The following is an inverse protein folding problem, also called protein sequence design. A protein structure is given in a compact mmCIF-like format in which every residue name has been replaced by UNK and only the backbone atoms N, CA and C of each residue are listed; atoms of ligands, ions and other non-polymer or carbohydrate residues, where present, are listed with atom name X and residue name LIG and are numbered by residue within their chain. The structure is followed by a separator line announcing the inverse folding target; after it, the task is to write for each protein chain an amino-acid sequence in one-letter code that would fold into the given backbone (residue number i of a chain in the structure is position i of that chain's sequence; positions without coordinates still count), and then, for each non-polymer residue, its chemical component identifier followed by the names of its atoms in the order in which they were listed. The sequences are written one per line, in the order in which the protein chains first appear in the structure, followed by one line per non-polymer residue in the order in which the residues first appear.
data_IF_793000285933
#
_entry.id   IF_793000285933
#
_cell.length_a   1.000
_cell.length_b   1.000
_cell.length_c   1.000
_cell.angle_alpha   90.00
_cell.angle_beta   90.00
_cell.angle_gamma   90.00
#
_symmetry.space_group_name_H-M   'P 1'
#
loop_
_entity.id
_entity.type
_entity.pdbx_description
1 polymer ?
#
# COMPACT_ATOMS: atom_id res chain seq x y z
N UNK A 1 16.06 35.23 2.17
CA UNK A 1 15.23 35.01 3.72
C UNK A 1 15.58 33.10 3.88
N UNK A 2 15.98 32.89 5.00
CA UNK A 2 15.82 31.76 5.00
C UNK A 2 14.77 31.19 6.14
N UNK A 3 14.82 29.90 6.43
CA UNK A 3 13.46 29.09 6.60
C UNK A 3 12.42 28.06 6.25
N UNK A 4 11.54 28.00 6.14
CA UNK A 4 10.90 27.24 5.80
C UNK A 4 9.92 28.01 4.61
N UNK A 5 9.60 27.78 3.25
CA UNK A 5 8.96 28.66 2.05
C UNK A 5 8.12 27.30 1.76
N UNK A 6 7.01 28.09 0.74
CA UNK A 6 6.52 27.10 0.05
C UNK A 6 6.60 27.83 -1.85
N UNK A 7 7.44 27.54 -2.17
CA UNK A 7 7.68 27.12 -4.32
C UNK A 7 6.48 26.77 -4.55
N UNK A 8 5.99 27.49 -5.81
CA UNK A 8 5.35 26.32 -6.78
C UNK A 8 6.26 26.11 -7.81
N UNK A 9 6.50 24.75 -7.77
CA UNK A 9 7.28 24.19 -8.70
C UNK A 9 6.87 23.83 -10.38
N UNK A 10 5.53 23.56 -9.99
CA UNK A 10 4.69 22.40 -11.51
C UNK A 10 3.37 23.47 -11.25
N UNK A 11 2.94 23.46 -13.24
CA UNK A 11 1.83 24.36 -12.91
C UNK A 11 1.37 23.39 -14.75
N UNK A 12 0.18 23.13 -14.45
CA UNK A 12 -0.78 22.66 -15.43
C UNK A 12 -1.96 23.22 -15.46
N UNK A 13 -2.06 24.55 -16.07
CA UNK A 13 -3.50 24.97 -15.70
C UNK A 13 -4.52 24.32 -16.50
N UNK A 14 -6.37 24.51 -16.56
CA UNK A 14 -6.05 24.89 -15.04
C UNK A 14 -6.46 24.04 -13.88
N UNK A 15 -6.07 23.25 -13.79
CA UNK A 15 -6.83 21.67 -13.18
C UNK A 15 -5.35 21.57 -11.85
N UNK A 16 -4.16 21.67 -12.28
CA UNK A 16 -3.11 21.14 -11.58
C UNK A 16 -1.84 22.45 -11.66
N UNK A 17 -2.11 22.60 -9.56
CA UNK A 17 -0.63 23.33 -9.53
C UNK A 17 0.13 22.19 -8.51
N UNK A 18 1.76 22.15 -8.14
CA UNK A 18 2.66 21.92 -7.31
C UNK A 18 2.99 22.91 -6.49
N UNK A 19 2.96 22.34 -5.06
CA UNK A 19 3.71 23.47 -4.51
C UNK A 19 4.72 22.61 -3.33
N UNK A 20 5.85 23.01 -3.35
CA UNK A 20 6.72 22.18 -2.31
C UNK A 20 7.11 23.20 -1.17
N UNK A 21 6.95 22.28 -0.01
CA UNK A 21 7.23 22.99 0.97
C UNK A 21 8.82 22.53 1.16
N UNK A 22 9.78 23.51 1.30
CA UNK A 22 11.12 23.78 1.32
C UNK A 22 11.94 24.20 2.93
N UNK A 23 12.81 23.73 3.16
CA UNK A 23 13.68 24.65 4.46
C UNK A 23 14.88 24.82 3.73
N UNK A 24 15.22 26.07 3.53
CA UNK A 24 16.17 26.82 3.22
C UNK A 24 17.11 27.53 4.21
N UNK A 25 18.16 26.72 4.62
CA UNK A 25 19.09 26.89 5.48
C UNK A 25 20.53 27.49 5.16
N UNK A 26 20.30 28.01 3.76
CA UNK A 26 21.23 28.72 3.42
C UNK A 26 20.60 29.30 1.87
N UNK A 27 21.39 30.25 1.38
CA UNK A 27 21.05 31.10 -0.13
C UNK A 27 20.74 29.77 -0.75
N UNK A 28 21.67 28.73 -1.37
CA UNK A 28 21.95 28.20 -2.08
C UNK A 28 21.32 26.32 -1.23
N UNK A 29 21.52 26.02 -0.05
CA UNK A 29 21.20 24.94 0.49
C UNK A 29 19.57 25.10 0.63
N UNK A 30 18.70 24.13 0.00
CA UNK A 30 17.73 23.39 -0.21
C UNK A 30 16.56 22.61 -0.10
N UNK A 31 16.39 22.16 1.09
CA UNK A 31 16.03 20.84 1.94
C UNK A 31 14.39 20.76 1.61
N UNK A 32 14.16 19.91 0.33
CA UNK A 32 12.63 19.52 0.19
C UNK A 32 11.72 18.74 1.18
N UNK A 33 10.74 19.69 1.90
CA UNK A 33 10.28 18.75 3.56
C UNK A 33 9.16 17.93 2.56
N UNK A 34 8.03 18.49 1.80
CA UNK A 34 6.54 18.32 1.83
C UNK A 34 6.22 18.83 0.05
N UNK A 35 5.56 17.69 -0.55
CA UNK A 35 5.10 18.37 -1.56
C UNK A 35 3.42 18.33 -1.55
N UNK A 36 2.90 19.07 -2.31
CA UNK A 36 1.27 19.57 -1.98
C UNK A 36 0.74 19.59 -3.83
N UNK A 37 -0.36 18.96 -4.06
CA UNK A 37 -1.38 19.34 -5.36
C UNK A 37 -2.19 20.01 -5.26
N UNK A 38 -2.44 20.99 -5.30
CA UNK A 38 -3.29 21.92 -6.01
C UNK A 38 -4.47 21.38 -6.93
N UNK A 39 -5.27 20.73 -6.77
CA UNK A 39 -5.79 19.48 -7.97
C UNK A 39 -7.68 20.49 -7.78
N UNK A 40 -7.96 20.99 -9.17
CA UNK A 40 -9.35 21.92 -8.90
C UNK A 40 -10.12 22.31 -7.98
N UNK A 41 -8.56 23.12 -7.53
CA UNK A 41 -9.04 24.29 -6.06
C UNK A 41 -8.91 23.46 -4.75
N UNK A 42 -8.71 22.11 -5.32
CA UNK A 42 -8.60 21.47 -3.53
C UNK A 42 -6.74 21.38 -3.12
N UNK A 43 -6.41 21.17 -1.98
CA UNK A 43 -4.97 20.80 -1.38
C UNK A 43 -5.04 19.55 -1.11
N UNK A 44 -4.27 18.89 -2.01
CA UNK A 44 -3.93 17.91 -0.71
C UNK A 44 -2.62 17.27 -0.83
N UNK A 45 -1.55 16.70 0.15
CA UNK A 45 -0.32 16.45 0.09
C UNK A 45 0.16 14.81 -0.64
N UNK A 46 0.66 15.34 -1.23
CA UNK A 46 1.85 13.98 -1.48
C UNK A 46 2.08 13.17 -1.13
N UNK A 47 1.76 11.87 -1.14
CA UNK A 47 2.56 10.96 -0.16
C UNK A 47 4.10 10.43 -0.67
N UNK A 48 5.22 10.06 0.32
CA UNK A 48 6.26 9.97 0.02
C UNK A 48 6.79 8.91 -1.09
N UNK A 49 7.21 8.55 -1.91
CA UNK A 49 7.74 7.38 -2.51
C UNK A 49 7.99 5.86 -1.82
N UNK A 50 8.51 6.44 -0.32
CA UNK A 50 8.15 5.00 0.24
C UNK A 50 6.89 5.12 1.04
N UNK A 51 6.62 5.77 1.46
CA UNK A 51 4.84 5.33 2.16
C UNK A 51 3.94 4.16 0.78
N UNK A 52 4.10 5.35 -0.10
CA UNK A 52 3.70 4.57 -1.49
C UNK A 52 3.47 2.75 -1.61
N UNK A 53 5.48 2.62 -1.31
CA UNK A 53 6.08 1.40 -1.64
C UNK A 53 5.73 0.89 -0.03
N UNK A 54 6.00 0.99 0.97
CA UNK A 54 5.30 0.72 1.65
C UNK A 54 3.85 0.05 1.90
N UNK A 55 3.22 0.61 1.58
CA UNK A 55 1.55 0.56 1.70
C UNK A 55 1.27 -0.78 0.03
N UNK A 56 2.12 -0.92 -0.72
CA UNK A 56 1.70 -1.67 -1.18
C UNK A 56 2.40 -3.32 -1.27
N UNK A 57 3.44 -3.13 -0.73
CA UNK A 57 4.71 -4.25 -0.06
C UNK A 57 3.75 -5.11 0.66
N UNK A 58 2.97 -4.03 1.74
CA UNK A 58 2.52 -4.46 2.63
C UNK A 58 0.50 -5.27 2.60
N UNK A 59 0.43 -4.81 1.25
CA UNK A 59 -0.93 -5.40 0.19
C UNK A 59 -0.30 -6.77 0.28
N UNK A 60 0.81 -6.73 -0.41
CA UNK A 60 0.66 -7.78 -1.44
C UNK A 60 1.14 -8.97 -0.28
N UNK A 61 1.84 -9.00 0.70
CA UNK A 61 2.44 -9.63 1.92
C UNK A 61 0.93 -10.43 1.97
N UNK A 62 0.02 -8.89 2.48
CA UNK A 62 -1.29 -9.69 3.48
C UNK A 62 -1.96 -10.86 2.14
N UNK A 63 -1.83 -10.50 0.97
CA UNK A 63 -2.93 -11.19 -0.05
C UNK A 63 -1.96 -12.28 -0.22
N UNK A 64 -0.44 -12.45 -0.28
CA UNK A 64 -0.16 -14.08 -0.21
C UNK A 64 -0.18 -15.01 1.29
N UNK A 65 0.07 -14.20 2.00
CA UNK A 65 -0.29 -14.71 3.49
C UNK A 65 -1.80 -15.09 3.75
N UNK A 66 -2.88 -14.41 3.10
CA UNK A 66 -4.16 -15.14 3.24
C UNK A 66 -4.41 -16.34 2.07
N UNK A 67 -3.49 -16.23 0.97
CA UNK A 67 -3.38 -17.35 0.31
C UNK A 67 -3.20 -18.25 0.76
N UNK A 68 -1.86 -18.51 1.56
CA UNK A 68 -1.25 -19.82 1.95
C UNK A 68 -2.63 -20.21 3.31
N UNK A 69 -2.82 -19.13 4.21
CA UNK A 69 -3.69 -19.51 4.93
C UNK A 69 -4.89 -20.60 4.36
N UNK A 70 -5.15 -20.33 3.42
CA UNK A 70 -6.68 -20.51 2.98
C UNK A 70 -6.09 -22.21 2.28
N UNK A 71 -5.05 -22.18 1.58
CA UNK A 71 -4.62 -23.38 1.05
C UNK A 71 -4.54 -24.61 2.43
N UNK A 72 -3.71 -24.11 2.95
CA UNK A 72 -3.56 -25.02 4.34
C UNK A 72 -4.65 -25.33 5.02
N UNK A 73 -5.86 -24.58 5.65
CA UNK A 73 -7.06 -25.21 5.73
C UNK A 73 -7.24 -25.55 5.15
N UNK A 74 -7.72 -25.65 3.74
CA UNK A 74 -8.22 -26.28 2.58
C UNK A 74 -7.61 -28.12 2.84
N UNK A 75 -6.53 -27.79 2.51
CA UNK A 75 -5.48 -29.32 2.77
C UNK A 75 -5.82 -29.86 4.41
N UNK A 76 -5.96 -29.31 4.95
CA UNK A 76 -6.14 -29.71 6.32
C UNK A 76 -7.86 -30.34 6.64
N UNK A 77 -8.52 -29.93 5.66
CA UNK A 77 -10.17 -30.42 5.37
C UNK A 77 -9.86 -31.76 4.64
N UNK A 78 -9.61 -31.67 3.92
CA UNK A 78 -9.09 -33.17 2.46
C UNK A 78 -8.44 -34.30 3.37
N UNK A 79 -7.70 -34.32 4.70
CA UNK A 79 -7.15 -35.06 5.25
C UNK A 79 -8.01 -35.69 6.40
N UNK A 80 -9.13 -34.85 6.85
CA UNK A 80 -10.30 -35.65 7.47
C UNK A 80 -11.22 -36.11 6.56
N UNK A 81 -11.32 -35.47 5.82
CA UNK A 81 -12.62 -36.78 4.84
C UNK A 81 -11.93 -37.95 4.36
N UNK A 82 -10.49 -37.82 4.87
CA UNK A 82 -9.95 -39.63 3.90
C UNK A 82 -10.45 -40.74 5.35
N UNK A 83 -10.98 -40.48 6.86
CA UNK A 83 -10.79 -40.87 7.86
C UNK A 83 -12.53 -41.47 7.93
N UNK A 84 -12.91 -41.10 7.34
CA UNK A 84 -14.33 -41.40 7.89
C UNK A 84 -15.16 -42.50 6.62
N UNK A 85 -15.85 -43.48 6.77
CA UNK A 85 -16.94 -44.36 6.06
C UNK A 85 -16.03 -45.40 5.26
N UNK A 86 -15.45 -46.41 5.13
CA UNK A 86 -16.12 -47.71 4.70
C UNK A 86 -16.96 -48.79 5.48
N UNK A 87 -18.15 -48.97 4.72
CA UNK A 87 -19.70 -49.42 5.20
C UNK A 87 -18.69 -50.90 5.09
N UNK A 88 -18.48 -51.45 6.31
CA UNK A 88 -18.40 -53.31 6.83
C UNK A 88 -19.41 -53.79 5.71
N UNK A 89 -19.48 -54.44 4.30
CA UNK A 89 -20.72 -55.17 4.21
C UNK A 89 -20.04 -56.64 4.98
N UNK A 90 -20.63 -56.89 5.58
CA UNK A 90 -21.21 -58.09 6.27
C UNK A 90 -21.95 -59.11 4.90
N UNK A 91 -21.29 -60.19 4.48
CA UNK A 91 -21.69 -61.51 3.57
C UNK A 91 -21.87 -62.38 4.80
N UNK A 92 -23.48 -62.43 5.20
CA UNK A 92 -23.62 -64.20 5.33
C UNK A 92 -24.06 -65.02 4.43
N UNK A 93 -23.53 -66.12 4.61
CA UNK A 93 -23.92 -67.18 3.69
C UNK A 93 -25.04 -67.95 4.59
#
# INVERSE_FOLDING_TARGET
MTGIEYVLTKVKEPNLFVITKQKKDAPETITPVATYYVLYGSIYQAPSLRNVLEAKMGRVMHHISNAFKTTASNLEKIGYVGSESGPTANFEI
#
